data_IF_920901910676
#
_entry.id   IF_920901910676
#
_cell.length_a   1.000
_cell.length_b   1.000
_cell.length_c   1.000
_cell.angle_alpha   90.00
_cell.angle_beta   90.00
_cell.angle_gamma   90.00
#
_symmetry.space_group_name_H-M   'P 1'
#
loop_
_entity.id
_entity.type
_entity.pdbx_description
1 polymer ?
#
# COMPACT_ATOMS: atom_id res chain seq x y z
N UNK A 1 21.14 46.96 1.16
CA UNK A 1 21.78 45.96 0.47
C UNK A 1 21.55 44.76 1.41
N UNK A 2 21.70 44.71 2.33
CA UNK A 2 21.70 42.95 3.44
C UNK A 2 20.41 42.79 3.88
N UNK A 3 19.39 43.25 3.95
CA UNK A 3 18.10 42.96 4.41
C UNK A 3 17.48 42.15 3.69
N UNK A 4 17.64 41.99 2.62
CA UNK A 4 16.68 41.39 1.22
C UNK A 4 17.50 40.48 0.74
N UNK A 5 18.63 40.40 1.01
CA UNK A 5 19.48 39.15 0.99
C UNK A 5 19.15 37.79 1.78
N UNK A 6 18.84 38.55 3.16
CA UNK A 6 18.63 37.38 4.57
C UNK A 6 17.13 37.26 4.25
N UNK A 7 16.39 38.00 4.28
CA UNK A 7 15.29 37.82 3.48
C UNK A 7 14.60 36.70 2.84
N UNK A 8 15.65 36.36 1.52
CA UNK A 8 14.99 35.87 0.48
C UNK A 8 15.99 34.34 1.24
N UNK A 9 17.02 34.16 2.13
CA UNK A 9 17.17 32.92 2.83
C UNK A 9 16.56 32.71 3.48
N UNK A 10 15.88 33.29 4.43
CA UNK A 10 15.09 32.62 5.57
C UNK A 10 13.81 31.99 4.27
N UNK A 11 13.18 33.00 3.39
CA UNK A 11 11.99 32.66 2.58
C UNK A 11 12.59 30.97 1.83
N UNK A 12 13.96 31.00 1.59
CA UNK A 12 14.34 29.56 0.73
C UNK A 12 14.64 29.10 1.90
N UNK A 13 14.85 28.93 2.99
CA UNK A 13 14.81 27.68 4.14
C UNK A 13 13.18 27.45 4.58
N UNK A 14 12.80 28.33 4.98
CA UNK A 14 11.37 28.08 5.21
C UNK A 14 10.80 27.60 3.71
N UNK A 15 11.30 27.55 2.48
CA UNK A 15 10.45 26.54 1.63
C UNK A 15 10.80 25.23 1.24
N UNK A 16 12.02 25.10 1.89
CA UNK A 16 12.86 23.95 2.15
C UNK A 16 12.77 23.62 3.59
N UNK A 17 11.74 23.71 4.37
CA UNK A 17 11.00 23.04 5.44
C UNK A 17 9.38 22.98 4.87
N UNK A 18 8.67 23.49 3.84
CA UNK A 18 7.66 23.01 3.18
C UNK A 18 7.66 21.78 2.50
N UNK A 19 7.97 20.66 3.47
CA UNK A 19 7.60 19.58 2.64
C UNK A 19 5.97 19.76 2.34
N UNK A 20 6.15 20.14 0.90
CA UNK A 20 4.69 19.76 0.28
C UNK A 20 4.41 18.71 0.50
N UNK A 21 3.80 18.47 1.26
CA UNK A 21 3.15 16.77 1.35
C UNK A 21 3.35 16.37 0.33
N UNK A 22 4.09 15.65 -0.90
CA UNK A 22 3.40 14.64 -1.62
C UNK A 22 2.75 13.76 -1.30
N UNK A 23 1.67 13.80 -2.69
CA UNK A 23 0.79 13.01 -2.19
C UNK A 23 0.68 11.96 -1.96
N UNK A 24 0.30 11.44 -0.49
CA UNK A 24 0.54 10.53 0.48
C UNK A 24 -0.51 9.33 0.30
N UNK A 25 -1.73 9.36 -0.75
CA UNK A 25 -2.34 8.72 -1.07
C UNK A 25 -2.25 7.92 -2.75
N UNK A 26 -2.18 6.93 -2.89
CA UNK A 26 -2.37 6.10 -4.22
C UNK A 26 -3.86 5.70 -4.50
N UNK A 27 -4.43 4.90 -5.52
CA UNK A 27 -5.07 4.10 -5.66
C UNK A 27 -4.53 2.83 -6.71
N UNK A 28 -5.22 1.91 -6.73
CA UNK A 28 -5.02 0.48 -6.62
C UNK A 28 -5.70 0.16 -8.58
N UNK A 29 -4.85 -0.09 -9.04
CA UNK A 29 -5.24 0.01 -10.75
C UNK A 29 -5.57 -1.56 -10.44
N UNK A 30 -6.63 -2.41 -10.01
CA UNK A 30 -7.05 -3.56 -10.29
C UNK A 30 -7.85 -3.65 -11.77
N UNK A 31 -7.36 -5.03 -12.65
CA UNK A 31 -7.99 -5.16 -13.93
C UNK A 31 -8.81 -6.63 -14.20
N UNK A 32 -9.65 -7.17 -13.02
CA UNK A 32 -10.15 -7.99 -13.18
C UNK A 32 -11.63 -7.75 -13.34
N UNK A 33 -11.65 -7.09 -14.44
CA UNK A 33 -13.11 -7.05 -15.45
C UNK A 33 -12.81 -7.06 -16.75
N UNK A 34 -14.36 -7.03 -17.67
CA UNK A 34 -14.40 -6.99 -18.63
C UNK A 34 -15.13 -5.61 -19.28
N UNK A 35 -14.97 -4.68 -18.57
CA UNK A 35 -15.70 -3.84 -18.73
C UNK A 35 -15.20 -2.66 -18.63
N UNK A 36 -14.06 -2.07 -18.08
CA UNK A 36 -13.14 -1.47 -17.77
C UNK A 36 -12.52 -0.52 -18.75
N UNK A 37 -12.50 0.89 -18.55
CA UNK A 37 -11.79 1.42 -19.67
C UNK A 37 -10.59 1.44 -20.49
N UNK A 38 -10.18 1.66 -21.36
CA UNK A 38 -8.50 1.61 -21.72
C UNK A 38 -7.71 2.08 -20.70
N UNK A 39 -6.24 1.50 -20.53
CA UNK A 39 -5.48 2.14 -19.93
C UNK A 39 -5.13 3.16 -19.84
N UNK A 40 -4.82 3.69 -21.41
CA UNK A 40 -4.91 5.36 -21.68
C UNK A 40 -5.90 6.11 -20.99
N UNK A 41 -7.00 5.70 -21.23
CA UNK A 41 -8.27 6.42 -20.46
C UNK A 41 -7.71 6.47 -18.91
N UNK A 42 -8.03 5.24 -18.51
CA UNK A 42 -7.09 5.01 -16.68
C UNK A 42 -6.35 6.18 -16.10
N UNK A 43 -5.32 6.27 -17.28
CA UNK A 43 -4.11 7.19 -17.02
C UNK A 43 -4.63 8.98 -16.66
N UNK A 44 -5.31 8.82 -17.84
CA UNK A 44 -5.92 9.86 -17.94
C UNK A 44 -7.09 10.26 -16.66
N UNK A 45 -7.67 9.91 -16.10
CA UNK A 45 -8.33 9.83 -15.10
C UNK A 45 -7.30 10.16 -13.88
N UNK A 46 -6.48 9.24 -13.56
CA UNK A 46 -5.67 9.69 -12.74
C UNK A 46 -5.08 10.56 -12.45
N UNK A 47 -4.49 11.65 -13.55
CA UNK A 47 -3.83 12.53 -13.92
C UNK A 47 -5.27 13.54 -13.80
N UNK A 48 -6.51 13.50 -13.99
CA UNK A 48 -7.27 14.39 -13.83
C UNK A 48 -8.32 14.78 -12.63
N UNK A 49 -7.34 13.79 -11.71
CA UNK A 49 -8.42 13.62 -10.06
C UNK A 49 -6.70 13.55 -8.92
N UNK A 50 -6.35 13.83 -10.04
CA UNK A 50 -4.28 14.38 -9.32
C UNK A 50 -4.11 12.94 -8.64
N UNK A 51 -4.62 12.40 -9.21
CA UNK A 51 -4.04 10.87 -8.42
C UNK A 51 -2.58 10.56 -8.89
N UNK A 52 -1.46 10.74 -8.07
CA UNK A 52 0.00 11.02 -8.28
C UNK A 52 0.75 9.26 -7.77
N UNK A 53 -0.01 8.73 -7.04
CA UNK A 53 0.38 6.97 -7.10
C UNK A 53 -0.32 5.82 -7.50
N UNK A 54 -0.12 5.16 -8.11
CA UNK A 54 -0.43 3.83 -8.56
C UNK A 54 -0.15 2.38 -7.79
N UNK A 55 -0.79 1.57 -7.37
CA UNK A 55 -0.23 0.37 -7.62
C UNK A 55 -0.87 -0.29 -8.77
N UNK A 56 0.52 -1.12 -9.63
CA UNK A 56 -0.37 -2.08 -10.42
C UNK A 56 0.30 -3.85 -9.41
N UNK A 57 -0.74 -4.99 -9.71
CA UNK A 57 -0.83 -5.92 -9.48
C UNK A 57 0.05 -6.67 -10.11
N UNK A 58 0.90 -6.21 -11.36
CA UNK A 58 1.36 -6.86 -12.73
C UNK A 58 1.56 -6.03 -13.69
N UNK A 59 3.33 -6.22 -14.18
CA UNK A 59 3.56 -5.33 -15.36
C UNK A 59 3.08 -5.80 -17.00
N UNK A 60 1.29 -5.11 -16.49
CA UNK A 60 0.56 -4.82 -17.80
C UNK A 60 1.35 -3.78 -18.56
N UNK A 61 1.81 -4.22 -19.93
CA UNK A 61 2.92 -3.72 -20.86
C UNK A 61 1.64 -2.14 -21.40
N UNK A 62 0.45 -2.60 -21.61
CA UNK A 62 -0.41 -1.17 -21.98
C UNK A 62 -0.38 -0.10 -21.10
N UNK A 63 -0.92 -0.64 -19.72
CA UNK A 63 -0.81 0.11 -18.66
C UNK A 63 1.01 1.01 -18.56
N UNK A 64 1.54 0.35 -18.34
CA UNK A 64 3.37 0.79 -18.74
C UNK A 64 3.68 1.37 -19.59
N UNK A 65 2.67 1.04 -20.79
CA UNK A 65 2.90 2.42 -22.18
C UNK A 65 2.29 4.00 -21.85
N UNK A 66 1.04 3.65 -21.06
CA UNK A 66 0.87 4.73 -20.53
C UNK A 66 0.68 5.07 -20.17
N UNK A 67 1.70 5.12 -18.76
CA UNK A 67 2.21 5.55 -17.77
C UNK A 67 3.48 6.41 -18.16
N UNK A 68 4.05 6.38 -19.48
CA UNK A 68 5.26 6.79 -19.76
C UNK A 68 5.15 8.56 -19.79
N UNK A 69 5.83 9.11 -19.25
CA UNK A 69 5.76 11.02 -18.99
C UNK A 69 4.58 11.43 -17.72
N UNK A 70 3.77 10.22 -17.70
CA UNK A 70 3.17 10.75 -16.84
C UNK A 70 2.96 11.09 -15.31
N UNK A 71 4.24 11.01 -15.25
CA UNK A 71 4.56 11.42 -13.54
C UNK A 71 3.33 10.99 -12.67
N UNK A 72 3.05 9.73 -12.36
CA UNK A 72 2.43 9.32 -11.51
C UNK A 72 3.37 8.14 -11.15
N UNK A 73 4.18 8.16 -10.01
CA UNK A 73 4.92 6.57 -9.43
C UNK A 73 4.03 5.71 -9.59
N UNK A 74 4.54 4.47 -9.85
CA UNK A 74 4.41 3.16 -9.66
C UNK A 74 4.85 2.41 -8.83
N UNK A 75 4.44 1.59 -7.83
CA UNK A 75 4.09 0.25 -7.41
C UNK A 75 4.35 -0.32 -8.38
N UNK A 76 4.50 -1.47 -8.74
CA UNK A 76 4.43 -2.64 -9.86
C UNK A 76 4.65 -4.63 -8.83
N UNK A 77 4.22 -4.97 -8.89
CA UNK A 77 4.10 -6.68 -8.56
C UNK A 77 4.64 -7.01 -9.41
N UNK A 78 5.32 -8.13 -8.43
CA UNK A 78 5.50 -9.49 -9.39
C UNK A 78 4.41 -10.76 -8.84
N UNK A 79 3.87 -10.93 -10.02
CA UNK A 79 2.92 -11.58 -9.31
C UNK A 79 2.76 -13.14 -8.61
N UNK A 80 2.43 -13.78 -8.37
CA UNK A 80 2.54 -15.38 -7.08
C UNK A 80 2.57 -16.02 -8.36
N UNK A 81 2.20 -16.08 -9.44
CA UNK A 81 2.47 -17.05 -10.65
C UNK A 81 3.82 -16.96 -11.25
N UNK A 82 4.50 -15.41 -11.35
CA UNK A 82 5.80 -15.66 -11.72
C UNK A 82 6.69 -15.96 -10.62
N UNK A 83 6.40 -15.90 -9.37
CA UNK A 83 7.50 -16.14 -8.35
C UNK A 83 8.67 -17.35 -8.50
N UNK A 84 8.14 -18.67 -9.10
CA UNK A 84 9.14 -19.66 -9.70
C UNK A 84 9.84 -18.86 -10.78
N UNK A 85 9.32 -18.46 -11.54
CA UNK A 85 10.08 -17.94 -12.84
C UNK A 85 11.61 -16.97 -11.99
N UNK A 86 11.09 -15.60 -11.31
CA UNK A 86 11.87 -15.29 -10.86
C UNK A 86 12.91 -15.76 -10.14
N UNK A 87 12.71 -16.68 -9.06
CA UNK A 87 13.37 -17.43 -8.07
C UNK A 87 14.20 -18.59 -8.69
N UNK A 88 13.95 -18.79 -9.91
CA UNK A 88 14.63 -20.09 -10.22
C UNK A 88 15.51 -19.68 -10.95
N UNK A 89 16.15 -18.74 -10.87
CA UNK A 89 17.62 -18.03 -11.47
C UNK A 89 18.04 -16.20 -11.58
N UNK A 90 19.16 -15.89 -11.44
CA UNK A 90 19.32 -14.81 -11.40
C UNK A 90 19.19 -13.96 -13.22
N UNK A 91 19.39 -15.11 -13.78
CA UNK A 91 19.03 -14.26 -15.48
C UNK A 91 17.23 -14.16 -15.59
N UNK A 92 16.95 -14.89 -14.94
CA UNK A 92 15.62 -14.94 -15.28
C UNK A 92 14.76 -13.22 -14.33
N UNK A 93 15.72 -13.23 -13.40
CA UNK A 93 15.28 -11.90 -12.34
C UNK A 93 15.49 -11.29 -13.34
N UNK A 94 16.64 -10.93 -14.17
CA UNK A 94 17.34 -10.24 -14.17
C UNK A 94 16.62 -9.36 -15.98
N UNK A 95 16.36 -10.50 -16.58
CA UNK A 95 15.25 -10.51 -17.46
C UNK A 95 13.79 -10.01 -16.90
N UNK A 96 13.51 -10.36 -16.04
CA UNK A 96 12.60 -9.69 -15.68
C UNK A 96 12.13 -8.66 -15.27
N UNK A 97 12.80 -7.62 -14.78
CA UNK A 97 13.37 -6.41 -14.31
C UNK A 97 13.50 -5.59 -15.82
N UNK A 98 14.26 -6.08 -16.76
CA UNK A 98 14.89 -5.49 -18.12
C UNK A 98 13.36 -5.26 -18.62
N UNK A 99 12.81 -6.53 -18.99
CA UNK A 99 11.38 -6.42 -19.72
C UNK A 99 10.39 -5.42 -19.24
N UNK A 100 10.10 -5.23 -17.74
CA UNK A 100 9.27 -4.68 -17.11
C UNK A 100 9.78 -3.60 -16.51
N UNK A 101 10.85 -2.88 -16.49
CA UNK A 101 11.06 -2.04 -15.67
C UNK A 101 12.01 -1.05 -16.18
N UNK A 102 13.38 -2.05 -16.87
CA UNK A 102 14.56 -0.56 -17.85
C UNK A 102 13.54 -0.18 -19.46
N UNK A 103 13.20 -1.16 -19.96
CA UNK A 103 12.33 -1.09 -20.89
C UNK A 103 11.65 0.22 -20.96
N UNK A 104 10.64 0.75 -19.98
CA UNK A 104 9.90 1.45 -19.90
C UNK A 104 11.07 2.42 -18.74
N UNK A 105 12.01 3.04 -19.03
CA UNK A 105 12.18 3.62 -18.46
C UNK A 105 11.92 5.51 -17.96
N UNK A 106 11.18 5.48 -18.98
CA UNK A 106 10.19 6.84 -18.90
C UNK A 106 9.02 6.92 -17.86
N UNK A 107 8.81 5.62 -16.92
CA UNK A 107 7.68 5.34 -15.82
C UNK A 107 8.49 5.56 -14.69
N UNK A 108 7.77 6.69 -13.95
CA UNK A 108 8.25 6.91 -12.21
C UNK A 108 8.34 5.43 -10.70
N UNK A 109 8.82 4.51 -11.46
CA UNK A 109 9.04 3.25 -10.74
C UNK A 109 9.74 3.82 -9.06
N UNK A 110 8.97 3.85 -8.65
CA UNK A 110 9.15 3.63 -6.72
C UNK A 110 9.32 1.99 -5.77
N UNK A 111 8.25 1.09 -6.27
CA UNK A 111 8.41 -0.03 -5.29
C UNK A 111 7.94 -0.96 -6.43
N UNK A 112 9.15 -2.01 -6.49
CA UNK A 112 8.46 -3.52 -6.70
C UNK A 112 8.30 -4.27 -5.62
N UNK A 113 6.77 -4.89 -5.46
CA UNK A 113 5.78 -5.73 -4.92
C UNK A 113 6.28 -7.00 -5.48
N UNK A 114 7.42 -7.56 -4.38
CA UNK A 114 7.54 -9.19 -4.90
C UNK A 114 5.69 -10.41 -4.35
N UNK A 115 5.10 -10.88 -5.06
CA UNK A 115 3.79 -11.30 -4.27
C UNK A 115 3.35 -10.54 -3.27
N UNK A 116 1.71 -11.51 -3.43
CA UNK A 116 0.88 -10.59 -2.88
C UNK A 116 0.11 -11.48 -2.11
N UNK A 117 0.33 -11.37 -0.70
CA UNK A 117 -0.61 -11.90 0.46
C UNK A 117 -0.16 -13.61 0.18
N UNK A 118 1.21 -13.91 0.16
CA UNK A 118 1.73 -15.21 -0.26
C UNK A 118 1.25 -16.15 1.05
N UNK A 119 0.63 -17.20 1.18
CA UNK A 119 0.13 -18.28 2.33
C UNK A 119 1.46 -18.26 3.10
N UNK A 120 1.74 -17.96 4.15
CA UNK A 120 3.12 -18.79 4.36
C UNK A 120 3.10 -20.25 4.79
N UNK A 121 1.99 -20.87 4.98
CA UNK A 121 1.25 -22.65 4.84
C UNK A 121 1.82 -23.30 3.07
N UNK A 122 1.89 -22.11 2.17
CA UNK A 122 2.30 -22.71 1.11
C UNK A 122 3.50 -23.39 0.63
N UNK A 123 3.41 -24.30 0.76
CA UNK A 123 4.46 -25.18 0.67
C UNK A 123 5.30 -25.23 -0.62
N UNK A 124 4.93 -24.62 -1.97
CA UNK A 124 5.00 -23.78 -3.13
C UNK A 124 5.56 -22.77 -3.54
N UNK A 125 4.92 -21.87 -2.83
CA UNK A 125 4.96 -20.12 -3.17
C UNK A 125 5.77 -19.97 -2.17
N UNK A 126 5.90 -20.25 -0.90
CA UNK A 126 6.32 -19.32 0.27
C UNK A 126 7.60 -19.16 0.46
N UNK A 127 8.50 -20.27 0.31
CA UNK A 127 10.08 -20.61 -0.15
C UNK A 127 10.29 -19.55 -1.02
N UNK A 128 9.90 -19.44 -2.03
CA UNK A 128 10.34 -18.39 -3.67
C UNK A 128 10.22 -17.38 -3.03
N UNK A 129 9.73 -16.41 -1.86
CA UNK A 129 9.27 -15.19 -1.52
C UNK A 129 10.60 -14.56 -1.24
N UNK A 130 11.50 -15.25 -0.34
CA UNK A 130 12.75 -14.13 -0.23
C UNK A 130 14.14 -14.87 -0.95
N UNK A 131 13.34 -15.67 -1.68
CA UNK A 131 14.77 -16.05 -3.43
C UNK A 131 14.15 -14.96 -4.24
N UNK A 132 12.90 -14.69 -4.43
CA UNK A 132 12.45 -13.79 -5.53
C UNK A 132 12.90 -11.83 -4.99
N UNK A 133 12.50 -11.93 -3.60
CA UNK A 133 13.03 -10.73 -2.92
C UNK A 133 14.49 -10.22 -3.50
N UNK A 134 15.57 -11.57 -3.18
CA UNK A 134 17.03 -10.57 -3.23
C UNK A 134 16.95 -10.71 -4.61
N UNK A 135 16.79 -11.88 -5.40
CA UNK A 135 17.29 -11.77 -6.92
C UNK A 135 16.47 -10.56 -7.82
N UNK A 136 15.16 -10.12 -7.30
CA UNK A 136 14.89 -8.70 -8.07
C UNK A 136 15.89 -7.49 -7.66
N UNK A 137 16.41 -7.62 -6.31
CA UNK A 137 17.16 -6.64 -5.53
C UNK A 137 18.31 -6.67 -6.23
N UNK A 138 18.53 -7.78 -6.45
CA UNK A 138 20.31 -7.77 -7.04
C UNK A 138 20.08 -7.16 -8.84
N UNK A 139 19.16 -7.42 -9.44
CA UNK A 139 19.12 -6.86 -10.75
C UNK A 139 18.51 -5.65 -10.93
N UNK A 140 17.72 -4.89 -9.94
CA UNK A 140 17.41 -3.64 -10.02
C UNK A 140 18.99 -2.96 -9.80
N UNK A 141 19.41 -3.27 -8.78
CA UNK A 141 21.09 -2.99 -8.50
C UNK A 141 21.84 -2.87 -9.67
N UNK A 142 21.76 -4.27 -10.19
CA UNK A 142 22.59 -4.20 -11.61
C UNK A 142 22.32 -3.33 -12.35
N UNK A 143 20.82 -3.06 -13.01
CA UNK A 143 20.52 -1.84 -13.53
C UNK A 143 20.86 -0.78 -13.12
N UNK A 144 21.28 -0.08 -12.05
CA UNK A 144 21.87 1.13 -11.76
C UNK A 144 20.67 1.68 -10.80
N UNK A 145 19.24 0.99 -10.73
CA UNK A 145 17.82 1.69 -10.21
C UNK A 145 17.85 1.44 -8.67
N UNK A 146 18.94 0.91 -7.74
CA UNK A 146 18.83 0.76 -6.35
C UNK A 146 18.51 1.96 -5.90
N UNK A 147 18.86 2.96 -6.13
CA UNK A 147 18.47 4.08 -5.59
C UNK A 147 16.97 4.59 -5.24
N UNK A 148 16.84 4.28 -7.22
CA UNK A 148 15.09 4.86 -7.16
C UNK A 148 14.35 3.58 -6.55
N UNK A 149 14.32 2.88 -6.81
CA UNK A 149 13.18 1.32 -6.60
C UNK A 149 13.75 0.67 -5.53
N UNK A 150 12.66 0.81 -4.58
CA UNK A 150 12.49 -0.29 -3.43
C UNK A 150 12.14 -1.23 -3.82
N UNK A 151 12.49 -2.57 -3.30
CA UNK A 151 12.04 -3.77 -3.30
C UNK A 151 11.50 -4.45 -2.19
N UNK A 152 10.21 -4.83 -2.10
CA UNK A 152 9.53 -5.11 -1.10
C UNK A 152 8.35 -6.15 -1.27
N UNK A 153 7.49 -6.60 -0.36
CA UNK A 153 6.69 -7.94 -0.55
C UNK A 153 5.09 -7.06 0.33
N UNK A 154 4.05 -7.63 -0.51
CA UNK A 154 3.14 -7.00 0.40
C UNK A 154 2.42 -8.44 1.15
N UNK A 155 1.62 -7.96 2.51
CA UNK A 155 1.15 -9.02 3.53
C UNK A 155 -0.42 -8.64 3.89
N UNK A 156 -0.79 -9.40 4.25
CA UNK A 156 -2.05 -9.09 4.83
C UNK A 156 -2.06 -9.32 6.58
N UNK A 157 -2.70 -8.75 7.01
CA UNK A 157 -2.71 -9.21 8.57
C UNK A 157 -3.16 -9.73 9.02
N UNK A 158 -3.23 -11.44 8.99
CA UNK A 158 -3.85 -12.64 9.48
C UNK A 158 -2.34 -12.87 9.46
N UNK A 159 -0.86 -12.71 9.25
CA UNK A 159 -0.17 -13.08 9.93
C UNK A 159 0.58 -12.63 11.19
N UNK A 160 -0.35 -11.74 11.78
CA UNK A 160 -0.41 -11.10 13.31
C UNK A 160 -0.85 -12.75 13.88
N UNK A 161 -0.57 -12.35 15.14
CA UNK A 161 -1.17 -13.32 16.11
C UNK A 161 -1.73 -12.19 17.45
N UNK A 162 -1.15 -12.29 18.00
CA UNK A 162 -1.50 -11.00 19.10
C UNK A 162 -1.66 -9.69 18.28
N UNK A 163 -2.50 -8.81 18.68
CA UNK A 163 -3.19 -8.09 18.17
C UNK A 163 -4.07 -6.80 18.89
N UNK A 164 -4.19 -6.86 20.36
CA UNK A 164 -4.99 -6.16 21.41
C UNK A 164 -4.08 -6.41 22.80
N UNK A 165 -3.94 -5.37 23.37
CA UNK A 165 -3.61 -4.02 22.50
C UNK A 165 -2.59 -3.68 21.33
N UNK A 166 -2.62 -2.70 20.65
CA UNK A 166 -1.42 -2.48 19.59
C UNK A 166 -0.08 -3.02 19.95
N UNK A 167 0.19 -2.35 21.16
CA UNK A 167 1.93 -2.61 21.79
C UNK A 167 2.13 -4.16 22.19
N UNK A 168 0.75 -4.69 22.44
CA UNK A 168 1.16 -6.40 21.83
C UNK A 168 1.28 -6.78 20.42
N UNK A 169 0.90 -6.45 19.72
CA UNK A 169 1.50 -6.75 18.02
C UNK A 169 2.63 -7.84 18.06
N UNK A 170 2.10 -8.82 17.48
CA UNK A 170 3.38 -9.80 17.21
C UNK A 170 2.81 -11.17 16.09
N UNK A 171 3.97 -11.09 15.17
CA UNK A 171 3.70 -12.18 14.38
C UNK A 171 3.46 -13.32 14.79
N UNK A 172 2.21 -14.17 14.31
CA UNK A 172 2.59 -15.78 14.89
C UNK A 172 3.66 -16.43 14.83
N UNK A 173 4.04 -17.65 15.83
CA UNK A 173 5.07 -18.33 15.66
C UNK A 173 5.13 -19.11 14.49
N UNK A 174 4.00 -19.89 14.10
CA UNK A 174 4.41 -20.53 13.05
C UNK A 174 4.67 -19.70 11.20
N UNK A 175 4.31 -18.60 11.73
CA UNK A 175 5.04 -18.12 10.34
C UNK A 175 6.15 -17.17 10.39
N UNK A 176 6.88 -17.21 11.72
CA UNK A 176 8.26 -16.64 12.09
C UNK A 176 8.84 -16.94 10.40
N UNK A 177 9.23 -18.54 10.45
CA UNK A 177 10.26 -19.13 9.34
C UNK A 177 9.97 -18.45 7.92
N UNK A 178 8.76 -18.29 7.78
CA UNK A 178 8.69 -17.42 6.31
C UNK A 178 8.70 -15.60 6.31
N UNK A 179 8.51 -15.17 7.46
CA UNK A 179 8.29 -13.49 7.67
C UNK A 179 10.01 -12.70 8.02
N UNK A 180 10.75 -13.82 9.08
CA UNK A 180 11.81 -13.19 9.71
C UNK A 180 12.84 -12.70 8.62
N UNK A 181 13.18 -13.51 7.71
CA UNK A 181 14.08 -13.35 6.37
C UNK A 181 13.92 -12.49 5.79
N UNK A 182 11.87 -12.09 5.37
CA UNK A 182 11.90 -10.88 4.72
C UNK A 182 12.27 -9.45 5.24
N UNK A 183 11.61 -9.81 6.93
CA UNK A 183 11.80 -8.50 7.30
C UNK A 183 13.64 -8.00 7.87
N UNK A 184 14.51 -9.18 8.03
CA UNK A 184 16.02 -8.70 7.75
C UNK A 184 16.20 -8.38 6.82
N UNK A 185 15.52 -8.54 5.34
CA UNK A 185 15.65 -8.40 4.09
C UNK A 185 15.69 -6.71 4.05
N UNK A 186 14.73 -6.47 4.43
CA UNK A 186 14.05 -5.30 4.62
C UNK A 186 14.88 -4.14 5.28
N UNK A 187 15.14 -4.81 6.26
CA UNK A 187 16.05 -3.95 7.12
C UNK A 187 17.75 -3.62 6.28
N UNK A 188 18.12 -4.65 5.80
CA UNK A 188 19.12 -4.58 5.37
C UNK A 188 19.13 -3.35 3.60
N UNK A 189 18.43 -3.17 3.40
CA UNK A 189 17.77 -2.74 2.19
C UNK A 189 16.99 -1.04 2.17
N UNK A 190 16.89 -0.93 4.08
CA UNK A 190 16.17 0.66 3.93
C UNK A 190 15.24 0.50 2.95
N UNK A 191 14.62 -0.94 3.26
CA UNK A 191 12.80 -1.08 2.32
C UNK A 191 11.89 -0.99 3.32
N UNK A 192 10.63 -0.63 2.78
CA UNK A 192 9.19 -0.53 3.74
C UNK A 192 9.21 -2.15 3.83
N UNK A 193 8.05 -2.57 4.56
CA UNK A 193 7.08 -3.47 3.96
C UNK A 193 5.60 -2.70 3.69
N UNK A 194 5.07 -3.78 2.66
CA UNK A 194 3.96 -3.08 2.18
C UNK A 194 2.97 -3.75 2.61
N UNK A 195 1.96 -3.78 3.50
CA UNK A 195 0.65 -4.22 3.84
C UNK A 195 -0.78 -3.89 3.66
N UNK A 196 -1.05 -4.92 3.88
CA UNK A 196 -2.45 -4.81 3.28
C UNK A 196 -3.80 -4.33 4.24
N UNK A 197 -4.07 -3.38 5.06
CA UNK A 197 -4.79 -2.90 6.06
C UNK A 197 -6.19 -2.72 5.45
N UNK A 198 -7.03 -3.73 6.37
CA UNK A 198 -8.29 -4.04 5.64
C UNK A 198 -9.49 -3.35 7.23
N UNK A 199 -9.97 -1.99 7.85
CA UNK A 199 -10.78 -2.13 9.07
C UNK A 199 -11.85 -3.10 9.06
N UNK A 200 -12.94 -2.98 7.38
CA UNK A 200 -14.26 -3.39 7.09
C UNK A 200 -13.76 -5.24 7.79
N UNK A 201 -13.12 -5.99 6.96
CA UNK A 201 -12.58 -7.36 7.63
C UNK A 201 -13.06 -7.31 9.23
N UNK A 202 -11.81 -6.64 9.58
CA UNK A 202 -12.03 -6.54 11.45
C UNK A 202 -13.27 -6.57 12.17
N UNK A 203 -13.95 -5.57 10.98
CA UNK A 203 -14.82 -5.41 11.91
C UNK A 203 -16.25 -6.45 11.90
N UNK A 204 -16.31 -6.69 10.51
CA UNK A 204 -17.04 -7.56 9.85
C UNK A 204 -17.46 -8.74 10.85
N UNK A 205 -15.60 -9.44 11.19
CA UNK A 205 -15.77 -10.46 11.72
C UNK A 205 -15.94 -10.78 13.11
N UNK A 206 -15.80 -9.18 14.10
CA UNK A 206 -16.30 -9.09 15.69
C UNK A 206 -17.19 -7.65 15.48
N UNK A 207 -18.33 -7.73 15.05
CA UNK A 207 -19.14 -6.44 15.18
C UNK A 207 -19.27 -6.50 16.11
N UNK A 208 -19.62 -7.60 17.52
CA UNK A 208 -19.93 -7.56 18.51
C UNK A 208 -19.17 -6.10 19.46
N UNK A 209 -17.10 -6.52 19.24
CA UNK A 209 -16.17 -5.34 20.35
C UNK A 209 -15.67 -4.62 19.25
N UNK A 210 -16.03 -4.69 17.78
CA UNK A 210 -15.55 -3.50 16.90
C UNK A 210 -16.96 -2.65 16.45
N UNK A 211 -17.00 -1.56 17.04
CA UNK A 211 -17.66 -0.59 16.45
C UNK A 211 -17.94 -0.28 14.96
N UNK A 212 -18.59 -0.05 14.20
CA UNK A 212 -18.75 0.95 12.86
C UNK A 212 -17.70 1.65 12.94
N UNK A 213 -18.00 3.03 13.71
CA UNK A 213 -17.70 3.89 14.68
C UNK A 213 -15.99 4.35 14.63
N UNK A 214 -15.77 3.21 15.52
CA UNK A 214 -14.03 2.52 15.36
C UNK A 214 -13.39 2.19 13.99
N UNK A 215 -14.25 1.54 13.24
CA UNK A 215 -13.96 1.23 11.90
C UNK A 215 -13.65 2.11 10.65
N UNK A 216 -14.49 3.29 11.16
CA UNK A 216 -14.88 4.17 10.05
C UNK A 216 -14.10 5.65 10.56
N UNK A 217 -13.67 5.56 11.53
CA UNK A 217 -12.89 7.05 11.52
C UNK A 217 -13.84 8.20 12.43
N UNK A 218 -15.13 7.52 12.92
CA UNK A 218 -16.46 8.29 13.26
C UNK A 218 -16.53 8.38 14.29
N UNK A 219 -15.64 7.45 15.58
CA UNK A 219 -15.17 7.05 16.53
C UNK A 219 -15.38 8.57 17.25
N UNK A 220 -16.28 9.00 18.75
CA UNK A 220 -16.27 10.46 18.94
C UNK A 220 -15.08 10.64 19.88
N UNK A 221 -14.66 9.90 20.42
CA UNK A 221 -12.76 9.04 20.94
C UNK A 221 -12.28 8.04 20.85
N UNK A 222 -11.19 8.07 22.02
CA UNK A 222 -10.43 7.27 22.51
C UNK A 222 -11.38 5.81 22.39
N UNK A 223 -10.93 4.87 21.38
CA UNK A 223 -11.77 3.56 21.78
C UNK A 223 -10.69 2.42 22.53
N UNK A 224 -9.70 2.55 22.44
CA UNK A 224 -8.78 1.54 22.70
C UNK A 224 -7.49 2.75 23.43
N UNK A 225 -7.49 2.65 24.62
CA UNK A 225 -6.01 3.22 25.87
C UNK A 225 -4.91 1.87 25.51
N UNK A 226 -3.75 2.10 25.30
CA UNK A 226 -2.87 1.31 25.23
C UNK A 226 -1.34 2.08 25.94
N UNK A 227 -1.56 2.42 27.25
CA UNK A 227 -0.59 3.17 28.31
C UNK A 227 -0.71 4.28 27.65
N UNK A 228 0.37 4.93 26.90
CA UNK A 228 -0.11 6.46 26.95
C UNK A 228 -0.67 6.80 25.79
N UNK A 229 -0.57 5.73 24.69
CA UNK A 229 -1.59 5.63 23.19
C UNK A 229 -2.41 5.48 23.53
N UNK A 230 -2.94 6.58 23.10
CA UNK A 230 -4.83 6.24 21.94
C UNK A 230 -5.54 6.50 21.26
N UNK A 231 -5.80 5.09 20.57
CA UNK A 231 -6.72 4.89 19.36
C UNK A 231 -7.84 5.49 19.28
N UNK A 232 -7.66 6.21 18.30
CA UNK A 232 -9.74 6.77 17.99
C UNK A 232 -10.34 5.96 16.56
N UNK A 233 -9.61 5.56 15.65
CA UNK A 233 -9.87 4.84 15.13
C UNK A 233 -9.34 3.30 14.66
N UNK A 234 -9.72 2.15 14.14
CA UNK A 234 -9.26 0.78 13.96
C UNK A 234 -8.05 0.78 13.10
N UNK A 235 -8.43 1.69 12.36
CA UNK A 235 -6.93 1.59 11.12
C UNK A 235 -5.61 1.93 11.77
N UNK A 236 -5.45 2.96 12.33
CA UNK A 236 -3.83 3.11 13.61
C UNK A 236 -3.89 2.05 14.06
N UNK A 237 -4.81 1.51 14.83
CA UNK A 237 -4.65 0.17 15.86
C UNK A 237 -3.96 -0.69 14.95
N UNK A 238 -4.54 -1.12 14.12
CA UNK A 238 -3.99 -2.24 13.28
C UNK A 238 -2.68 -1.80 12.79
N UNK A 239 -2.36 -0.87 12.10
CA UNK A 239 -1.12 -0.08 11.38
C UNK A 239 0.07 -0.76 12.78
N UNK A 240 -0.20 -0.04 13.81
CA UNK A 240 0.69 -0.03 15.39
C UNK A 240 0.70 -1.52 15.37
N UNK A 241 0.24 -2.19 15.75
CA UNK A 241 -0.01 -3.73 15.61
C UNK A 241 0.63 -4.16 14.87
N UNK A 242 1.21 -3.89 13.74
CA UNK A 242 1.91 -4.88 12.82
C UNK A 242 2.83 -3.94 12.81
N UNK A 243 3.48 -2.38 12.87
CA UNK A 243 4.89 -1.48 13.60
C UNK A 243 5.53 -2.30 14.98
N UNK A 244 4.37 -2.70 15.83
CA UNK A 244 4.98 -3.90 17.40
C UNK A 244 5.53 -4.65 17.04
N UNK A 245 4.92 -5.34 16.12
CA UNK A 245 5.39 -6.46 15.48
C UNK A 245 6.63 -7.17 14.87
N UNK A 246 7.07 -5.61 14.06
CA UNK A 246 8.09 -5.62 13.57
C UNK A 246 9.39 -5.07 14.55
N UNK A 247 8.74 -4.16 15.29
CA UNK A 247 9.79 -4.33 16.28
C UNK A 247 10.38 -5.74 17.22
N UNK A 248 9.22 -6.55 17.39
CA UNK A 248 9.55 -7.61 18.23
C UNK A 248 10.53 -8.66 17.00
N UNK A 249 10.02 -8.60 15.97
CA UNK A 249 11.04 -9.35 15.24
C UNK A 249 12.34 -8.48 14.58
N UNK A 250 12.67 -7.35 14.90
CA UNK A 250 14.14 -6.76 14.33
C UNK A 250 14.04 -5.94 13.44
N UNK A 251 12.94 -4.99 13.49
CA UNK A 251 12.85 -4.43 12.52
C UNK A 251 12.21 -3.14 12.49
N UNK A 252 12.82 -2.67 13.76
CA UNK A 252 12.07 -1.70 14.68
C UNK A 252 12.17 0.24 13.33
N UNK A 253 12.75 -0.11 12.56
CA UNK A 253 13.24 1.15 11.82
C UNK A 253 12.31 1.15 10.38
N UNK A 254 11.74 -0.28 10.45
CA UNK A 254 10.98 -0.63 9.24
C UNK A 254 9.57 -0.25 8.83
N UNK A 255 9.99 1.14 7.88
CA UNK A 255 8.62 1.27 7.56
C UNK A 255 7.63 0.65 6.97
N UNK A 256 6.29 1.36 7.05
CA UNK A 256 5.15 1.11 6.33
C UNK A 256 4.52 1.24 5.54
N UNK A 257 4.09 1.03 4.27
CA UNK A 257 3.45 1.32 3.40
C UNK A 257 1.89 0.18 3.09
N UNK A 258 0.87 1.35 3.54
CA UNK A 258 -0.20 0.29 3.50
C UNK A 258 -0.75 0.38 1.86
N UNK A 259 -0.79 -0.76 1.36
CA UNK A 259 -0.43 -1.12 0.00
C UNK A 259 -1.59 -1.67 -0.68
N UNK A 260 -2.92 -1.59 0.63
CA UNK A 260 -4.38 -1.44 -0.32
C UNK A 260 -5.05 -1.31 1.52
N UNK A 261 -6.20 -0.52 1.06
CA UNK A 261 -7.32 -0.22 2.14
C UNK A 261 -8.33 0.35 1.41
N UNK A 262 -9.65 -0.06 1.62
CA UNK A 262 -10.93 -0.34 1.34
C UNK A 262 -11.86 -0.43 1.89
N UNK A 263 -12.94 -0.06 1.53
CA UNK A 263 -14.39 -0.09 1.90
C UNK A 263 -15.52 -0.58 1.41
N UNK A 264 -15.99 -1.65 0.84
CA UNK A 264 -17.00 -2.23 -0.10
C UNK A 264 -17.98 -1.41 -0.05
N UNK A 265 -18.78 -0.86 -1.13
CA UNK A 265 -20.25 0.04 -1.19
C UNK A 265 -21.14 -1.34 -1.47
N UNK A 266 -21.29 -2.43 -1.78
CA UNK A 266 -22.24 -3.76 -1.50
C UNK A 266 -21.87 -4.98 -1.73
N UNK A 267 -22.74 -5.78 -1.70
CA UNK A 267 -22.43 -7.34 -1.57
C UNK A 267 -22.08 -8.18 -0.12
N UNK A 268 -22.30 -7.57 0.87
CA UNK A 268 -22.32 -7.84 2.01
C UNK A 268 -22.57 -7.19 3.30
N UNK A 269 -22.73 -7.48 4.52
CA UNK A 269 -22.75 -6.74 5.49
C UNK A 269 -21.97 -5.81 5.74
N UNK A 270 -22.78 -4.20 5.90
CA UNK A 270 -22.06 -3.02 6.18
C UNK A 270 -21.21 -2.35 5.23
N UNK A 271 -21.54 -3.21 3.91
CA UNK A 271 -20.67 -3.25 2.79
C UNK A 271 -22.09 -1.71 1.81
N UNK A 272 -21.79 -0.87 2.07
CA UNK A 272 -23.34 0.09 1.81
C UNK A 272 -22.57 1.20 1.48
N UNK A 273 -22.71 1.90 0.03
CA UNK A 273 -22.40 3.07 -0.62
C UNK A 273 -22.12 4.39 0.96
N UNK A 274 -22.77 4.74 1.73
CA UNK A 274 -22.76 5.60 2.54
C UNK A 274 -21.24 5.30 3.44
N UNK A 275 -21.09 3.98 3.89
CA UNK A 275 -20.33 3.30 5.09
C UNK A 275 -18.58 3.73 4.06
N UNK A 276 -19.11 3.48 2.89
CA UNK A 276 -17.71 3.41 1.78
C UNK A 276 -17.23 4.62 2.04
N UNK A 277 -18.05 5.72 1.37
CA UNK A 277 -17.99 7.30 1.39
C UNK A 277 -17.21 7.36 2.74
N UNK A 278 -18.03 7.12 3.51
CA UNK A 278 -17.21 7.43 5.14
C UNK A 278 -16.06 7.20 5.22
N UNK A 279 -15.71 5.76 5.13
CA UNK A 279 -14.26 5.32 5.17
C UNK A 279 -13.17 6.04 4.79
N UNK A 280 -13.76 6.16 2.98
CA UNK A 280 -12.87 6.61 2.08
C UNK A 280 -12.65 8.24 2.20
N UNK A 281 -13.79 8.70 2.57
CA UNK A 281 -13.01 10.10 2.81
C UNK A 281 -12.59 10.36 4.15
N UNK A 282 -12.51 9.72 4.86
CA UNK A 282 -12.22 9.78 6.59
C UNK A 282 -10.46 9.19 6.32
N UNK A 283 -10.17 8.80 5.72
CA UNK A 283 -9.25 7.85 5.32
C UNK A 283 -8.00 8.72 4.33
N UNK A 284 -8.17 9.40 3.64
CA UNK A 284 -7.91 10.29 2.62
C UNK A 284 -7.52 11.81 3.74
N UNK A 285 -8.58 12.23 4.77
CA UNK A 285 -8.21 13.24 5.52
C UNK A 285 -7.10 12.80 6.53
N UNK A 286 -6.88 11.29 6.63
CA UNK A 286 -6.45 11.17 8.13
C UNK A 286 -4.94 10.38 7.46
N UNK A 287 -4.35 10.38 6.51
CA UNK A 287 -3.33 9.64 5.79
C UNK A 287 -2.46 10.74 6.36
N UNK A 288 -2.19 11.90 5.99
CA UNK A 288 -1.26 12.53 6.42
C UNK A 288 -0.35 13.10 7.62
N UNK A 289 -1.29 12.51 9.02
CA UNK A 289 -1.07 12.75 10.26
C UNK A 289 -0.34 11.43 10.97
N UNK A 290 -0.10 10.24 10.21
CA UNK A 290 0.55 8.95 11.17
C UNK A 290 -0.26 8.61 11.86
N UNK A 291 0.53 7.58 12.65
CA UNK A 291 -0.41 6.80 13.70
C UNK A 291 -0.23 7.48 14.81
N UNK A 292 -0.57 7.02 16.15
CA UNK A 292 -0.36 7.66 17.89
C UNK A 292 1.35 6.69 17.87
N UNK A 293 1.19 5.55 17.60
CA UNK A 293 2.77 5.01 17.65
C UNK A 293 3.87 5.62 16.82
N UNK A 294 3.68 6.36 15.77
CA UNK A 294 4.67 7.02 14.59
C UNK A 294 3.77 8.09 14.14
N UNK A 295 3.85 9.28 15.40
CA UNK A 295 3.14 10.43 14.84
C UNK A 295 4.33 11.61 14.16
N UNK A 296 2.90 12.52 13.33
CA UNK A 296 3.68 13.36 12.41
C UNK A 296 4.57 13.08 11.26
N UNK A 297 4.26 11.83 11.02
CA UNK A 297 4.71 11.19 9.34
C UNK A 297 3.54 10.32 8.78
N UNK A 298 3.57 11.05 7.69
CA UNK A 298 2.17 10.32 6.73
C UNK A 298 2.58 8.87 6.12
N UNK A 299 1.61 8.34 6.05
CA UNK A 299 1.80 7.15 6.05
C UNK A 299 1.28 6.82 4.38
N UNK A 300 2.00 6.73 3.49
CA UNK A 300 1.78 6.38 1.93
C UNK A 300 1.26 5.41 2.20
N UNK A 301 -0.33 5.27 1.64
CA UNK A 301 -1.48 4.72 1.44
C UNK A 301 -2.26 4.57 0.26
N UNK A 302 -2.44 2.97 0.01
CA UNK A 302 -3.00 3.07 -1.21
C UNK A 302 -4.04 2.60 -1.22
N UNK A 303 -5.56 3.63 -1.46
CA UNK A 303 -6.82 2.52 -1.56
C UNK A 303 -7.21 1.90 -2.37
N UNK A 304 -8.00 0.42 -2.29
CA UNK A 304 -8.17 -0.24 -2.78
C UNK A 304 -9.81 -0.10 -3.41
N UNK A 305 -10.27 0.09 -4.44
CA UNK A 305 -9.42 0.25 -5.89
C UNK A 305 -10.02 1.27 -6.98
N UNK A 306 -9.42 1.96 -7.94
CA UNK A 306 -9.78 2.41 -8.68
C UNK A 306 -11.86 2.07 -9.99
N UNK A 307 -11.72 1.13 -9.85
CA UNK A 307 -12.86 0.78 -10.07
C UNK A 307 -13.70 -0.70 -9.58
N UNK A 308 -14.87 -1.06 -9.70
CA UNK A 308 -15.53 -2.04 -9.43
C UNK A 308 -15.31 -2.83 -10.51
N UNK A 309 -14.27 -4.46 -9.80
CA UNK A 309 -14.26 -5.39 -10.68
C UNK A 309 -14.97 -6.47 -11.01
N UNK A 310 -15.72 -6.34 -12.05
CA UNK A 310 -16.86 -7.40 -12.02
C UNK A 310 -16.40 -9.04 -12.20
N UNK A 311 -15.51 -9.22 -12.65
CA UNK A 311 -14.95 -10.81 -13.02
C UNK A 311 -14.31 -11.10 -11.31
N UNK A 312 -14.16 -10.33 -10.66
CA UNK A 312 -13.94 -10.86 -9.43
C UNK A 312 -15.14 -11.66 -7.88
N UNK A 313 -14.40 -12.66 -7.51
CA UNK A 313 -15.64 -13.02 -6.41
C UNK A 313 -15.31 -13.39 -5.34
N UNK A 314 -15.44 -13.83 -3.90
CA UNK A 314 -17.25 -13.30 -4.04
C UNK A 314 -17.40 -12.10 -4.45
N UNK A 315 -18.99 -11.44 -4.51
CA UNK A 315 -19.83 -10.85 -4.70
C UNK A 315 -19.14 -9.26 -4.10
N UNK A 316 -19.23 -9.22 -2.75
CA UNK A 316 -17.91 -7.90 -2.61
C UNK A 316 -17.25 -7.85 -2.96
N UNK A 317 -16.23 -8.59 -3.21
CA UNK A 317 -14.93 -8.13 -4.27
C UNK A 317 -15.25 -7.29 -5.01
N UNK A 318 -16.47 -7.74 -6.20
CA UNK A 318 -17.15 -6.71 -7.26
C UNK A 318 -17.50 -4.84 -6.87
N UNK A 319 -16.95 -4.80 -5.41
CA UNK A 319 -17.92 -3.35 -5.31
C UNK A 319 -16.90 -2.35 -4.50
N UNK A 320 -15.70 -2.43 -4.98
CA UNK A 320 -14.51 -1.69 -4.13
C UNK A 320 -13.80 0.01 -5.04
N UNK A 321 -14.56 -0.13 -6.14
CA UNK A 321 -14.32 0.93 -6.82
C UNK A 321 -14.46 2.48 -6.24
N UNK A 322 -13.82 3.40 -6.91
CA UNK A 322 -13.66 4.71 -6.56
C UNK A 322 -14.73 5.14 -7.79
N UNK A 323 -14.52 4.72 -8.71
CA UNK A 323 -14.90 4.87 -10.37
C UNK A 323 -15.69 4.16 -10.61
N UNK A 324 -17.28 3.90 -11.62
CA UNK A 324 -17.92 2.58 -11.64
C UNK A 324 -17.08 2.68 -12.90
N UNK A 325 -17.25 1.52 -13.85
CA UNK A 325 -15.69 0.97 -15.59
C UNK A 325 -16.58 1.99 -16.27
N UNK A 326 -17.63 3.23 -16.56
CA UNK A 326 -18.25 4.03 -17.11
C UNK A 326 -17.01 5.32 -16.90
N UNK A 327 -16.13 5.52 -15.81
CA UNK A 327 -15.39 6.23 -15.26
C UNK A 327 -16.29 7.77 -14.26
N UNK A 328 -17.62 7.49 -14.39
CA UNK A 328 -18.24 8.53 -13.62
C UNK A 328 -17.93 7.85 -11.89
N UNK A 329 -17.37 9.33 -11.21
CA UNK A 329 -16.76 8.90 -9.86
C UNK A 329 -17.99 8.66 -8.89
N UNK A 330 -17.92 7.70 -7.88
CA UNK A 330 -18.87 7.00 -6.96
C UNK A 330 -18.85 7.94 -6.01
N UNK A 331 -17.23 8.46 -5.40
CA UNK A 331 -17.35 8.88 -4.40
C UNK A 331 -16.21 10.14 -4.64
N UNK A 332 -16.82 12.14 -4.22
CA UNK A 332 -15.96 13.10 -4.17
C UNK A 332 -15.30 12.72 -3.41
N UNK A 333 -13.79 12.41 -3.70
CA UNK A 333 -12.42 12.66 -3.05
C UNK A 333 -11.20 13.47 -3.23
N UNK A 334 -11.05 14.11 -2.26
CA UNK A 334 -9.45 14.94 -2.80
C UNK A 334 -8.28 14.56 -2.48
N UNK A 335 -7.39 14.10 -3.36
CA UNK A 335 -6.56 13.30 -3.36
C UNK A 335 -5.00 14.52 -2.77
N UNK A 336 -5.22 15.98 -3.39
CA UNK A 336 -4.23 16.88 -2.92
C UNK A 336 -4.86 17.93 -1.94
#
# INVERSE_FOLDING_TARGET
>A
MSSMATLLIILGLLASFLDTTESQIGVSYGMFGNNLPSETDVISLYNSNDIRLMRLYFPNQAALQALRGSNIEVMVGVQNSELSYVAASRNNSFDWVWRNIVTYSDVKFRYISVGNEVNPSDGTLAPLVYIALTNIREAVVFYGLGNQIKVSTAIDTTLIGANYPPSQGAFKAEVRAYIDPIIAFLVANNAPLLVNVFPYFSYVDNPVDISLAYATFTSPGIVVQDGALGYQNLFDAIVDVVYSALEKAGGPWVEIVVSETGWPSAGASAATFNNARTYLRNMVAHARWGTPKRPGRAIQTYLFSMFDENNKEPQIEKNFGLFYPNQTTKYNLYFN
#
